data_IF_048272499884
#
_entry.id   IF_048272499884
#
_cell.length_a   1.000
_cell.length_b   1.000
_cell.length_c   1.000
_cell.angle_alpha   90.00
_cell.angle_beta   90.00
_cell.angle_gamma   90.00
#
_symmetry.space_group_name_H-M   'P 1'
#
loop_
_entity.id
_entity.type
_entity.pdbx_description
1 polymer ?
#
# COMPACT_ATOMS: atom_id res chain seq x y z
N UNK A 1 -12.79 -10.49 18.89
CA UNK A 1 -11.83 -10.09 18.34
C UNK A 1 -12.24 -8.93 17.41
N UNK A 2 -13.68 -9.28 16.58
CA UNK A 2 -13.94 -7.85 16.09
C UNK A 2 -14.28 -6.65 16.78
N UNK A 3 -14.61 -6.91 17.85
CA UNK A 3 -14.42 -5.66 18.13
C UNK A 3 -13.11 -4.91 19.24
N UNK A 4 -12.32 -5.83 18.77
CA UNK A 4 -10.95 -5.19 19.84
C UNK A 4 -10.19 -4.41 17.63
N UNK A 5 -10.58 -4.63 16.56
CA UNK A 5 -10.14 -3.94 15.26
C UNK A 5 -11.34 -3.24 15.16
N UNK A 6 -12.51 -2.89 15.74
CA UNK A 6 -12.90 -1.72 15.99
C UNK A 6 -13.10 -0.38 16.16
N UNK A 7 -11.97 -0.91 17.98
CA UNK A 7 -11.22 0.15 18.20
C UNK A 7 -9.87 0.66 17.81
N UNK A 8 -8.99 -0.26 17.20
CA UNK A 8 -7.90 -0.30 16.97
C UNK A 8 -7.51 0.64 15.07
N UNK A 9 -8.50 0.59 14.18
CA UNK A 9 -8.63 0.98 12.79
C UNK A 9 -8.69 2.14 13.15
N UNK A 10 -9.31 3.36 14.51
CA UNK A 10 -9.87 4.16 14.26
C UNK A 10 -8.76 4.89 14.73
N UNK A 11 -8.36 4.68 16.05
CA UNK A 11 -7.68 5.54 17.14
C UNK A 11 -6.14 5.25 17.03
N UNK A 12 -5.60 4.08 16.31
CA UNK A 12 -4.33 3.57 16.36
C UNK A 12 -3.56 3.87 15.65
N UNK A 13 -4.34 3.72 14.12
CA UNK A 13 -3.58 4.10 12.52
C UNK A 13 -3.34 5.52 12.61
N UNK A 14 -4.14 6.66 13.15
CA UNK A 14 -3.92 8.04 13.53
C UNK A 14 -3.30 8.51 14.21
N UNK A 15 -2.91 7.79 15.50
CA UNK A 15 -1.96 8.05 16.66
C UNK A 15 -0.72 7.94 16.75
N UNK A 16 -0.06 7.09 15.09
CA UNK A 16 1.63 6.18 14.99
C UNK A 16 2.25 7.46 14.14
N UNK A 17 1.44 8.51 13.25
CA UNK A 17 1.96 9.45 12.82
C UNK A 17 2.66 9.70 13.71
N UNK A 18 3.96 9.87 14.02
CA UNK A 18 5.14 11.03 15.12
C UNK A 18 4.58 12.43 14.63
N UNK A 19 3.90 13.17 15.48
CA UNK A 19 2.99 13.95 15.89
C UNK A 19 4.10 15.16 15.00
N UNK A 20 5.67 15.11 15.50
CA UNK A 20 6.41 15.43 14.58
C UNK A 20 6.56 15.78 13.19
N UNK A 21 5.97 14.44 12.64
CA UNK A 21 5.99 14.41 11.33
C UNK A 21 4.59 15.16 10.60
N UNK A 22 3.94 15.16 10.98
CA UNK A 22 2.33 16.00 10.84
C UNK A 22 2.52 17.16 11.14
N UNK A 23 3.27 17.41 12.20
CA UNK A 23 3.64 18.86 12.26
C UNK A 23 4.38 19.74 11.54
N UNK A 24 5.55 18.87 10.76
CA UNK A 24 6.16 19.46 9.90
C UNK A 24 5.61 19.39 8.54
N UNK A 25 4.70 18.65 8.25
CA UNK A 25 3.92 18.31 7.27
C UNK A 25 3.46 19.69 7.06
N UNK A 26 2.56 20.06 8.21
CA UNK A 26 1.43 20.98 8.43
C UNK A 26 2.37 22.23 8.44
N UNK A 27 3.07 22.81 8.85
CA UNK A 27 4.74 23.95 8.89
C UNK A 27 4.47 23.94 6.90
N UNK A 28 4.84 23.36 6.65
CA UNK A 28 5.41 23.66 4.85
C UNK A 28 4.04 23.75 4.30
N UNK A 29 3.09 22.76 4.44
CA UNK A 29 2.02 23.74 3.82
C UNK A 29 1.03 24.76 4.33
N UNK A 30 1.20 25.56 5.45
CA UNK A 30 0.83 26.62 6.14
C UNK A 30 1.55 27.71 5.46
N UNK A 31 3.19 27.30 5.28
CA UNK A 31 3.87 28.48 4.65
C UNK A 31 3.58 28.37 3.22
N UNK A 32 3.17 27.35 2.43
CA UNK A 32 2.74 27.63 0.96
C UNK A 32 1.29 28.25 1.24
N UNK A 33 0.74 28.90 1.69
CA UNK A 33 -0.36 29.13 1.90
C UNK A 33 -1.80 28.05 1.90
N UNK A 34 -1.96 26.77 2.29
CA UNK A 34 -2.86 26.24 2.45
C UNK A 34 -3.39 25.75 3.68
N UNK A 35 -4.52 25.95 3.67
CA UNK A 35 -5.50 25.75 4.83
C UNK A 35 -5.57 24.57 5.14
N UNK A 36 -5.28 24.50 6.51
CA UNK A 36 -5.88 23.35 7.65
C UNK A 36 -6.57 22.94 8.49
N UNK A 37 -7.56 22.35 8.71
CA UNK A 37 -7.00 20.84 8.26
C UNK A 37 -7.51 21.05 6.85
N UNK A 38 -6.47 20.08 6.28
CA UNK A 38 -6.92 19.03 4.90
C UNK A 38 -8.37 18.94 4.96
N UNK A 39 -9.40 18.46 3.69
CA UNK A 39 -10.53 18.04 3.68
C UNK A 39 -10.01 16.15 3.74
N UNK A 40 -11.03 15.80 4.38
CA UNK A 40 -11.22 14.49 4.52
C UNK A 40 -11.37 13.85 3.53
N UNK A 41 -10.40 12.67 3.22
CA UNK A 41 -10.48 11.81 1.86
C UNK A 41 -10.80 10.88 1.72
N UNK A 42 -12.00 10.34 2.92
CA UNK A 42 -12.44 9.00 3.04
C UNK A 42 -13.71 8.62 2.17
N UNK A 43 -13.80 7.86 1.32
CA UNK A 43 -14.51 7.41 0.39
C UNK A 43 -15.49 6.22 0.61
N UNK A 44 -15.28 5.37 2.07
CA UNK A 44 -15.91 4.49 2.85
C UNK A 44 -16.28 4.51 4.03
N UNK A 45 -17.06 3.64 4.26
CA UNK A 45 -18.27 3.23 5.64
C UNK A 45 -17.44 2.20 5.68
N UNK A 46 -17.98 1.99 7.73
CA UNK A 46 -17.89 0.88 8.09
C UNK A 46 -18.49 -0.80 7.74
N UNK A 47 -19.68 -0.59 6.91
CA UNK A 47 -20.52 -1.35 6.02
C UNK A 47 -19.74 -1.64 4.68
N UNK A 48 -19.54 -0.13 4.06
CA UNK A 48 -18.72 -0.67 2.38
C UNK A 48 -17.23 -1.07 2.39
N UNK A 49 -16.50 -0.74 3.10
CA UNK A 49 -15.37 -1.09 3.43
C UNK A 49 -14.52 -2.20 2.75
N UNK A 50 -15.81 -3.28 3.14
CA UNK A 50 -15.05 -5.04 2.89
C UNK A 50 -15.38 -4.86 0.94
N UNK A 51 -16.84 -4.55 0.95
CA UNK A 51 -17.25 -4.84 -0.72
C UNK A 51 -16.44 -3.82 -1.45
N UNK A 52 -16.12 -2.46 -1.30
CA UNK A 52 -15.21 -1.25 -1.97
C UNK A 52 -14.20 -2.08 -2.03
N UNK A 53 -13.38 -2.25 -0.80
CA UNK A 53 -12.14 -2.38 -0.72
C UNK A 53 -11.64 -3.86 -1.72
N UNK A 54 -12.41 -5.05 -1.43
CA UNK A 54 -12.06 -6.11 -2.19
C UNK A 54 -12.13 -5.71 -3.99
N UNK A 55 -12.79 -4.67 -4.40
CA UNK A 55 -13.32 -4.21 -5.97
C UNK A 55 -11.72 -4.01 -6.04
N UNK A 56 -11.19 -2.79 -4.77
CA UNK A 56 -9.68 -2.52 -6.19
C UNK A 56 -8.68 -3.01 -5.46
N UNK A 57 -8.66 -3.48 -4.51
CA UNK A 57 -7.96 -5.13 -4.41
C UNK A 57 -7.43 -5.63 -5.92
N UNK A 58 -8.68 -6.32 -6.52
CA UNK A 58 -9.11 -6.85 -7.38
C UNK A 58 -7.97 -6.43 -8.51
N UNK A 59 -8.39 -5.11 -8.62
CA UNK A 59 -8.19 -3.90 -9.56
C UNK A 59 -6.95 -4.06 -9.47
N UNK A 60 -6.23 -4.38 -8.74
CA UNK A 60 -4.48 -3.55 -8.22
C UNK A 60 -3.92 -5.27 -8.25
N UNK A 61 -4.23 -5.90 -8.09
CA UNK A 61 -3.46 -7.13 -8.10
C UNK A 61 -4.13 -8.65 -8.82
N UNK A 62 -5.02 -8.62 -9.63
CA UNK A 62 -5.99 -9.10 -10.52
C UNK A 62 -7.05 -9.99 -10.03
N UNK A 63 -8.03 -10.11 -10.06
CA UNK A 63 -9.32 -10.88 -10.23
C UNK A 63 -8.63 -12.24 -9.77
N UNK A 64 -8.28 -12.82 -10.26
CA UNK A 64 -7.92 -14.49 -10.23
C UNK A 64 -7.10 -14.40 -9.14
N UNK A 65 -5.47 -13.58 -9.28
CA UNK A 65 -5.04 -13.40 -7.53
C UNK A 65 -5.97 -13.64 -6.71
N UNK A 66 -6.01 -12.56 -5.98
CA UNK A 66 -7.32 -12.44 -4.94
C UNK A 66 -8.35 -13.31 -4.58
N UNK A 67 -8.57 -14.15 -6.50
CA UNK A 67 -10.03 -15.13 -5.66
C UNK A 67 -9.06 -16.27 -5.05
N UNK A 68 -8.03 -16.50 -5.97
CA UNK A 68 -7.22 -17.89 -5.43
C UNK A 68 -6.64 -17.81 -4.08
N UNK A 69 -6.36 -16.21 -3.49
CA UNK A 69 -5.28 -16.52 -2.57
C UNK A 69 -7.21 -16.71 -1.28
N UNK A 70 -8.23 -15.78 -1.65
CA UNK A 70 -9.26 -16.23 -0.72
C UNK A 70 -10.00 -18.12 -0.29
N UNK A 71 -9.91 -18.58 -1.49
CA UNK A 71 -9.68 -19.98 -1.84
C UNK A 71 -9.45 -20.70 -1.08
N UNK A 72 -7.93 -20.72 -1.35
CA UNK A 72 -6.96 -21.79 -0.40
C UNK A 72 -6.47 -21.20 1.13
N UNK A 73 -7.03 -19.89 1.17
CA UNK A 73 -6.63 -19.27 2.75
C UNK A 73 -7.41 -20.81 3.60
N UNK A 74 -6.20 -21.08 4.61
CA UNK A 74 -7.10 -21.79 5.51
C UNK A 74 -8.19 -21.47 6.69
N UNK A 75 -8.99 -22.21 6.95
CA UNK A 75 -10.38 -21.43 7.63
C UNK A 75 -10.20 -20.80 8.78
N UNK A 76 -9.39 -20.51 9.49
CA UNK A 76 -8.59 -20.43 10.70
C UNK A 76 -7.70 -19.04 10.23
N UNK A 77 -7.18 -18.66 8.74
CA UNK A 77 -6.73 -17.41 8.60
C UNK A 77 -7.23 -16.29 7.47
N UNK A 78 -8.81 -17.04 7.23
CA UNK A 78 -10.00 -16.58 6.35
C UNK A 78 -10.33 -14.73 6.76
N UNK A 79 -10.22 -14.83 8.16
CA UNK A 79 -10.99 -13.56 9.06
C UNK A 79 -9.10 -12.33 8.24
N UNK A 80 -8.11 -12.71 8.21
CA UNK A 80 -7.16 -12.01 7.46
C UNK A 80 -6.93 -11.72 6.17
N UNK A 81 -7.51 -12.64 5.48
CA UNK A 81 -7.99 -11.58 3.70
C UNK A 81 -8.72 -10.95 4.01
N UNK A 82 -9.91 -10.90 4.80
CA UNK A 82 -11.18 -10.33 4.93
C UNK A 82 -10.67 -8.89 6.01
N UNK A 83 -9.65 -8.76 6.53
CA UNK A 83 -8.88 -7.51 6.79
C UNK A 83 -8.08 -6.75 5.94
N UNK A 84 -7.58 -7.67 4.88
CA UNK A 84 -6.43 -6.87 4.19
C UNK A 84 -7.58 -6.10 3.28
N UNK A 85 -8.37 -6.63 3.02
CA UNK A 85 -9.57 -6.34 1.69
C UNK A 85 -9.87 -4.87 2.21
N UNK A 86 -10.51 -5.06 3.72
CA UNK A 86 -11.68 -4.09 4.48
C UNK A 86 -10.42 -2.92 4.83
N UNK A 87 -9.56 -3.09 5.55
CA UNK A 87 -8.42 -2.29 6.46
C UNK A 87 -7.66 -1.47 4.80
N UNK A 88 -6.70 -2.38 4.18
CA UNK A 88 -5.37 -2.07 3.71
C UNK A 88 -6.57 -1.10 2.45
N UNK A 89 -7.03 -1.65 1.64
CA UNK A 89 -7.82 -1.59 0.70
C UNK A 89 -9.01 -0.52 0.92
N UNK A 90 -9.54 -1.06 1.53
CA UNK A 90 -10.90 -0.29 2.13
C UNK A 90 -10.90 1.07 3.11
N UNK A 91 -9.67 0.67 3.61
CA UNK A 91 -9.76 2.35 4.20
C UNK A 91 -8.93 3.38 3.74
N UNK A 92 -8.14 2.72 2.93
CA UNK A 92 -6.81 3.32 3.00
C UNK A 92 -6.90 3.73 1.17
N UNK A 93 -6.40 2.32 0.20
CA UNK A 93 -6.74 2.69 -1.39
C UNK A 93 -7.21 3.08 -1.95
N UNK A 94 -8.92 3.16 -1.12
CA UNK A 94 -10.18 3.88 -1.78
C UNK A 94 -10.14 5.42 -1.45
N UNK A 95 -9.09 6.24 -1.20
CA UNK A 95 -8.95 7.36 -0.55
C UNK A 95 -8.69 8.13 -1.64
N UNK A 96 -9.30 9.05 -2.73
CA UNK A 96 -9.30 10.22 -3.76
C UNK A 96 -7.79 11.09 -3.40
N UNK A 97 -7.05 11.02 -2.29
CA UNK A 97 -6.14 12.76 -2.61
C UNK A 97 -4.77 11.82 -3.06
N UNK A 98 -4.67 10.52 -3.74
CA UNK A 98 -3.25 10.10 -4.54
C UNK A 98 -4.11 8.94 -5.34
N UNK A 99 -3.60 8.97 -6.63
CA UNK A 99 -3.92 8.17 -7.30
C UNK A 99 -3.34 6.32 -7.40
N UNK A 100 -4.11 5.49 -7.77
CA UNK A 100 -3.51 3.88 -7.38
C UNK A 100 -2.43 3.48 -7.73
N UNK A 101 -1.74 4.39 -9.54
CA UNK A 101 -0.58 4.36 -9.87
C UNK A 101 0.10 4.61 -8.76
N UNK A 102 0.42 6.03 -8.48
CA UNK A 102 1.48 6.27 -7.54
C UNK A 102 1.40 5.82 -6.31
N UNK A 103 0.42 5.39 -5.51
CA UNK A 103 0.32 4.17 -4.20
C UNK A 103 0.99 3.21 -4.42
N UNK A 104 0.72 2.58 -5.56
CA UNK A 104 1.75 1.15 -5.83
C UNK A 104 3.39 1.65 -6.15
N UNK A 105 3.37 2.58 -6.24
CA UNK A 105 4.94 3.24 -6.73
C UNK A 105 5.64 3.43 -5.08
N UNK A 106 4.73 3.99 -4.08
CA UNK A 106 4.84 4.59 -2.87
C UNK A 106 4.81 2.47 -2.03
N UNK A 107 4.27 2.61 -2.42
CA UNK A 107 4.32 1.18 -1.76
C UNK A 107 5.68 0.53 -1.95
N UNK A 108 5.38 -0.17 -2.93
CA UNK A 108 7.06 -0.48 -3.59
C UNK A 108 8.44 0.26 -2.95
N UNK A 109 8.63 1.97 -2.72
CA UNK A 109 9.32 1.98 -2.48
C UNK A 109 9.24 2.28 -1.12
N UNK A 110 8.29 1.85 -0.05
CA UNK A 110 8.54 1.67 1.23
C UNK A 110 9.17 -0.18 1.44
N UNK A 111 8.46 -0.77 1.02
CA UNK A 111 8.63 -2.28 0.98
C UNK A 111 10.39 -2.96 1.02
N UNK A 112 10.35 -2.64 -0.09
CA UNK A 112 12.20 -2.86 -0.52
C UNK A 112 13.14 -2.15 0.35
N UNK A 113 12.89 -1.22 1.25
CA UNK A 113 14.12 -1.00 2.34
C UNK A 113 13.95 -1.55 3.36
N UNK A 114 12.35 -2.41 3.76
CA UNK A 114 12.23 -3.31 4.89
C UNK A 114 13.13 -4.25 5.10
N UNK A 115 13.43 -5.16 4.34
CA UNK A 115 14.26 -6.70 4.58
C UNK A 115 13.01 -7.27 4.71
N UNK A 116 12.96 -8.80 4.03
CA UNK A 116 11.95 -10.06 4.86
C UNK A 116 10.62 -9.94 4.13
N UNK A 117 10.31 -8.91 3.27
CA UNK A 117 9.12 -8.52 2.56
C UNK A 117 9.39 -9.00 1.33
N UNK A 118 10.53 -9.97 0.97
CA UNK A 118 10.71 -10.48 -0.51
C UNK A 118 9.60 -11.09 -1.65
N UNK A 119 8.72 -11.67 -0.94
CA UNK A 119 7.39 -12.08 -1.42
C UNK A 119 6.26 -10.73 -1.66
N UNK A 120 6.35 -10.03 -0.75
CA UNK A 120 5.57 -8.87 -1.04
C UNK A 120 6.24 -7.55 -2.03
N UNK A 121 7.39 -7.80 -1.89
CA UNK A 121 8.25 -6.95 -2.86
C UNK A 121 7.62 -7.57 -4.31
N UNK A 122 8.06 -8.73 -4.38
CA UNK A 122 7.57 -9.13 -5.67
C UNK A 122 6.06 -9.01 -6.32
N UNK A 123 4.63 -9.16 -5.39
CA UNK A 123 3.48 -8.88 -5.43
C UNK A 123 3.48 -7.58 -5.71
N UNK A 124 3.88 -6.79 -5.41
CA UNK A 124 3.59 -5.28 -5.96
C UNK A 124 4.99 -4.90 -6.90
N UNK A 125 5.67 -5.73 -7.40
CA UNK A 125 6.28 -5.55 -8.38
C UNK A 125 5.15 -5.57 -9.95
N UNK A 126 4.39 -6.95 -9.71
CA UNK A 126 3.49 -7.12 -10.68
C UNK A 126 2.07 -6.76 -10.58
N UNK A 127 1.93 -5.90 -9.48
CA UNK A 127 0.40 -4.66 -9.01
C UNK A 127 0.59 -3.58 -9.58
N UNK A 128 2.24 -3.18 -9.77
CA UNK A 128 2.48 -2.36 -10.13
C UNK A 128 2.93 -1.90 -11.93
N UNK A 129 2.98 -3.08 -12.92
CA UNK A 129 2.37 -3.47 -13.97
C UNK A 129 1.31 -3.59 -14.40
N UNK A 130 0.42 -3.78 -13.21
CA UNK A 130 -1.46 -4.09 -13.57
C UNK A 130 -1.67 -2.48 -13.81
N UNK A 131 -1.46 -1.91 -13.07
CA UNK A 131 -2.20 -0.27 -12.92
C UNK A 131 -1.22 1.09 -13.48
N UNK A 132 -0.41 0.07 -14.60
CA UNK A 132 0.19 0.62 -15.72
C UNK A 132 1.67 1.42 -15.37
N UNK A 133 1.72 0.73 -14.38
CA UNK A 133 3.82 1.17 -14.07
C UNK A 133 4.55 0.54 -14.78
N UNK A 134 5.57 1.32 -15.34
CA UNK A 134 6.27 -0.06 -16.63
C UNK A 134 7.81 -0.11 -15.36
N UNK A 135 8.10 -1.18 -16.10
CA UNK A 135 9.65 -1.95 -15.28
C UNK A 135 10.82 -0.92 -15.61
N UNK A 136 10.85 0.35 -16.20
CA UNK A 136 11.79 1.37 -15.99
C UNK A 136 11.51 2.27 -14.74
N UNK A 137 10.20 2.32 -15.17
CA UNK A 137 9.47 3.48 -13.55
C UNK A 137 10.24 2.67 -12.49
N UNK A 138 9.86 1.53 -11.66
CA UNK A 138 10.55 0.22 -11.03
C UNK A 138 11.77 0.69 -10.58
N UNK A 139 12.86 0.84 -11.84
CA UNK A 139 13.99 0.49 -11.67
C UNK A 139 14.40 2.06 -11.64
N UNK A 140 14.03 3.24 -11.77
CA UNK A 140 13.95 4.55 -11.55
C UNK A 140 13.97 4.53 -9.85
N UNK A 141 12.69 4.11 -9.66
CA UNK A 141 12.45 4.33 -8.14
C UNK A 141 13.72 3.42 -7.09
N UNK A 142 14.20 2.16 -7.55
CA UNK A 142 15.68 1.89 -6.84
C UNK A 142 16.79 2.34 -7.47
N UNK A 143 16.94 3.31 -8.19
CA UNK A 143 17.80 4.05 -8.02
C UNK A 143 17.79 5.03 -7.20
N UNK A 144 16.55 6.00 -7.04
CA UNK A 144 16.93 6.72 -6.18
C UNK A 144 16.87 6.50 -4.88
N UNK A 145 16.61 5.07 -4.21
CA UNK A 145 16.88 4.48 -3.16
C UNK A 145 18.00 3.88 -2.75
N UNK A 146 18.44 3.46 -3.84
CA UNK A 146 20.14 3.06 -3.61
C UNK A 146 21.02 3.76 -2.70
N UNK A 147 21.10 5.37 -2.85
CA UNK A 147 21.90 5.81 -1.62
C UNK A 147 21.53 5.65 -0.20
N UNK A 148 20.00 5.62 0.05
CA UNK A 148 19.33 5.26 0.94
C UNK A 148 19.51 3.68 1.74
N UNK A 149 19.24 3.02 1.25
CA UNK A 149 18.99 1.50 1.26
C UNK A 149 20.05 0.62 0.98
N UNK A 150 20.97 0.88 0.23
CA UNK A 150 22.11 0.03 -0.40
C UNK A 150 21.90 -0.55 -1.20
N UNK A 151 23.09 -1.45 -1.44
CA UNK A 151 23.68 -2.37 -2.20
C UNK A 151 22.07 -3.81 -2.49
N UNK A 152 22.58 -4.53 -1.13
CA UNK A 152 21.98 -5.26 -0.83
C UNK A 152 20.28 -5.57 -1.08
N UNK A 153 19.68 -4.71 -0.18
CA UNK A 153 17.86 -4.49 -0.52
C UNK A 153 17.68 -3.96 -2.27
N UNK A 154 18.40 -3.21 -2.83
CA UNK A 154 18.36 -3.09 -3.99
C UNK A 154 18.49 -4.24 -5.02
N UNK A 155 19.58 -4.69 -4.49
CA UNK A 155 19.39 -6.20 -5.49
C UNK A 155 18.43 -6.81 -5.17
N UNK A 156 18.17 -7.13 -4.13
CA UNK A 156 16.67 -7.92 -3.84
C UNK A 156 15.70 -7.36 -4.71
N UNK A 157 15.63 -6.49 -4.54
CA UNK A 157 13.94 -5.60 -5.11
C UNK A 157 14.75 -5.71 -6.63
N UNK A 158 15.63 -5.87 -7.51
CA UNK A 158 16.09 -5.71 -8.90
C UNK A 158 15.79 -6.94 -9.23
N UNK A 159 16.28 -7.95 -8.66
CA UNK A 159 15.98 -9.41 -8.91
C UNK A 159 14.44 -9.55 -9.31
N UNK A 160 13.53 -9.09 -8.26
CA UNK A 160 11.96 -9.18 -7.86
C UNK A 160 11.54 -9.19 -9.66
N UNK A 161 12.04 -7.84 -9.68
CA UNK A 161 11.76 -6.93 -10.97
C UNK A 161 11.77 -8.22 -12.16
N UNK A 162 13.06 -8.47 -12.04
CA UNK A 162 13.81 -9.16 -12.96
C UNK A 162 12.90 -10.50 -13.29
N UNK A 163 12.91 -11.25 -12.03
CA UNK A 163 11.60 -12.40 -12.05
C UNK A 163 9.92 -12.44 -12.91
N UNK A 164 9.76 -11.17 -12.60
CA UNK A 164 8.27 -10.83 -12.92
C UNK A 164 8.09 -10.40 -14.64
N UNK A 165 9.35 -9.62 -15.00
CA UNK A 165 9.48 -9.03 -16.39
C UNK A 165 9.81 -9.38 -16.92
N UNK A 166 10.45 -10.97 -16.72
CA UNK A 166 10.84 -11.54 -17.96
C UNK A 166 11.93 -10.86 -18.67
N UNK A 167 12.95 -10.65 -17.95
CA UNK A 167 14.27 -10.03 -18.61
C UNK A 167 15.05 -11.27 -19.98
#
# INVERSE_FOLDING_TARGET
MEGLLRRSTGVYASALVDSRVQGAADEVLAERGIALPLPGQTTTTPQTRAVKGLAIEKQIIGNEVVDKLYATAPADEQHIQRYLSANCFGDHLTRAGIDVPTRELLTFSMLAPLGGCDAQVKGHVAANLNVGNDRAQLIDILTQLLPFIGYPRTLNALRAIDEVTAA
#
